data_IF_174372006688
#
_entry.id   IF_174372006688
#
_cell.length_a   1.000
_cell.length_b   1.000
_cell.length_c   1.000
_cell.angle_alpha   90.00
_cell.angle_beta   90.00
_cell.angle_gamma   90.00
#
_symmetry.space_group_name_H-M   'P 1'
#
loop_
_entity.id
_entity.type
_entity.pdbx_description
1 polymer ?
#
# COMPACT_ATOMS: atom_id res chain seq x y z
N UNK A 1 6.81 17.00 24.22
CA UNK A 1 5.35 17.00 24.98
C UNK A 1 4.48 16.03 23.83
N UNK A 2 3.78 14.81 23.86
CA UNK A 2 2.54 13.92 23.84
C UNK A 2 1.71 15.25 22.74
N UNK A 3 1.90 15.32 21.46
CA UNK A 3 0.49 16.23 20.58
C UNK A 3 -0.49 15.04 21.23
N UNK A 4 -1.49 15.52 21.28
CA UNK A 4 -3.21 15.08 22.22
C UNK A 4 -3.84 14.17 20.84
N UNK A 5 -4.15 13.32 20.81
CA UNK A 5 -4.68 12.35 19.43
C UNK A 5 -6.15 12.17 20.21
N UNK A 6 -7.25 12.67 19.87
CA UNK A 6 -8.62 12.37 20.21
C UNK A 6 -8.82 11.16 20.29
N UNK A 7 -7.84 10.01 19.56
CA UNK A 7 -8.49 8.61 19.48
C UNK A 7 -7.33 7.75 19.71
N UNK A 8 -7.44 6.65 20.48
CA UNK A 8 -6.41 5.96 20.37
C UNK A 8 -5.97 5.39 18.78
N UNK A 9 -4.65 5.49 18.41
CA UNK A 9 -4.67 4.98 17.08
C UNK A 9 -3.72 3.72 17.02
N UNK A 10 -3.90 2.94 16.81
CA UNK A 10 -3.18 1.79 16.17
C UNK A 10 -2.22 1.48 15.03
N UNK A 11 -0.68 1.77 15.35
CA UNK A 11 -0.41 1.86 14.11
C UNK A 11 0.20 0.50 13.17
N UNK A 12 0.22 0.38 12.21
CA UNK A 12 0.97 -1.24 11.52
C UNK A 12 2.26 -1.95 12.21
N UNK A 13 2.29 -2.67 12.78
CA UNK A 13 3.74 -3.16 13.49
C UNK A 13 4.83 -2.93 12.39
N UNK A 14 4.59 -3.23 11.11
CA UNK A 14 5.39 -3.24 9.86
C UNK A 14 5.16 -1.80 9.01
N UNK A 15 6.75 -1.25 8.66
CA UNK A 15 6.41 -0.05 8.14
C UNK A 15 7.16 1.07 8.98
N UNK A 16 7.59 1.65 8.27
CA UNK A 16 8.54 3.32 8.75
C UNK A 16 7.19 4.59 8.71
N UNK A 17 7.55 5.72 8.85
CA UNK A 17 7.11 6.88 8.81
C UNK A 17 7.29 6.77 7.35
N UNK A 18 6.42 7.55 6.59
CA UNK A 18 6.38 7.99 5.08
C UNK A 18 5.85 9.70 5.56
N UNK A 19 6.97 10.09 4.89
CA UNK A 19 7.07 11.72 4.53
C UNK A 19 6.58 11.99 3.86
N UNK A 20 5.58 13.24 3.49
CA UNK A 20 5.32 13.63 2.61
C UNK A 20 4.48 15.37 2.99
N UNK A 21 4.78 16.33 1.83
CA UNK A 21 4.65 17.72 2.40
C UNK A 21 5.16 18.10 3.53
N UNK A 22 6.74 17.99 4.21
CA UNK A 22 7.14 17.72 4.95
C UNK A 22 6.33 16.68 6.47
N UNK A 23 5.29 16.51 6.39
CA UNK A 23 4.78 16.06 7.56
C UNK A 23 4.76 14.20 7.65
N UNK A 24 4.98 13.81 8.85
CA UNK A 24 5.16 12.33 9.03
C UNK A 24 4.04 11.54 9.06
N UNK A 25 3.80 10.74 8.29
CA UNK A 25 2.60 9.67 8.35
C UNK A 25 2.73 8.41 8.79
N UNK A 26 1.85 7.46 8.86
CA UNK A 26 1.82 6.04 9.59
C UNK A 26 0.47 5.48 8.73
N UNK A 27 0.91 4.33 8.46
CA UNK A 27 -0.30 3.53 8.05
C UNK A 27 -0.90 2.89 9.60
N UNK A 28 -2.54 2.99 9.93
CA UNK A 28 -2.80 2.42 10.74
C UNK A 28 -3.31 1.54 10.63
N UNK A 29 -4.11 0.55 11.71
CA UNK A 29 -4.76 -1.00 11.73
C UNK A 29 -6.18 -0.75 11.60
N UNK A 30 -6.29 0.45 12.01
CA UNK A 30 -7.95 0.92 11.32
C UNK A 30 -7.90 1.89 9.92
N UNK A 31 -7.16 1.22 8.72
CA UNK A 31 -8.08 1.67 7.58
C UNK A 31 -7.26 2.86 6.92
N UNK A 32 -6.65 3.58 7.36
CA UNK A 32 -6.16 5.36 7.16
C UNK A 32 -4.92 5.10 7.47
N UNK A 33 -4.26 6.06 7.20
CA UNK A 33 -3.07 6.90 7.74
C UNK A 33 -3.25 8.32 8.61
N UNK A 34 -2.51 7.81 9.70
CA UNK A 34 -2.65 9.25 10.64
C UNK A 34 -1.31 10.16 10.40
N UNK A 35 -1.44 11.28 10.17
CA UNK A 35 -0.69 12.16 9.60
C UNK A 35 -0.37 13.02 10.98
N UNK A 36 0.78 13.16 11.29
CA UNK A 36 1.37 14.13 12.66
C UNK A 36 2.19 15.22 12.28
N UNK A 37 0.89 16.10 12.48
CA UNK A 37 1.71 17.56 12.50
C UNK A 37 1.76 18.26 12.92
N UNK A 38 2.25 19.09 13.91
CA UNK A 38 2.17 20.08 14.94
C UNK A 38 1.56 21.20 15.16
N UNK A 39 1.01 21.34 14.12
CA UNK A 39 -0.47 22.37 14.28
C UNK A 39 -2.01 21.38 13.99
N UNK A 40 -2.38 20.69 13.34
CA UNK A 40 -2.70 19.90 13.42
C UNK A 40 -2.32 18.19 13.80
N UNK A 41 -1.90 18.27 15.51
CA UNK A 41 -1.64 16.59 16.02
C UNK A 41 -2.77 15.64 15.27
N UNK A 42 -2.55 14.85 14.56
CA UNK A 42 -2.89 13.49 14.77
C UNK A 42 -4.43 13.66 13.27
N UNK A 43 -4.31 13.98 12.29
CA UNK A 43 -4.77 14.12 10.79
C UNK A 43 -4.97 12.55 10.50
N UNK A 44 -6.32 11.72 10.26
CA UNK A 44 -6.25 11.12 9.77
C UNK A 44 -7.06 10.94 8.28
N UNK A 45 -5.99 10.66 7.36
CA UNK A 45 -6.29 10.46 6.16
C UNK A 45 -7.12 8.97 5.60
N UNK A 46 -8.29 9.06 5.37
CA UNK A 46 -8.51 7.41 5.01
C UNK A 46 -7.82 6.83 3.63
N UNK A 47 -7.93 5.52 3.44
CA UNK A 47 -7.32 4.80 2.91
C UNK A 47 -8.34 4.62 1.73
N UNK A 48 -8.18 4.31 0.32
CA UNK A 48 -9.16 4.49 -0.66
C UNK A 48 -10.31 2.99 -0.38
N UNK A 49 -11.69 3.50 -0.68
CA UNK A 49 -12.72 2.72 -0.02
C UNK A 49 -13.31 1.61 -1.47
N UNK A 50 -12.52 1.69 -2.60
CA UNK A 50 -13.01 0.29 -3.22
C UNK A 50 -11.88 -0.49 -3.24
N UNK A 51 -11.13 -0.42 -2.07
CA UNK A 51 -9.95 -1.34 -1.83
C UNK A 51 -10.14 -2.80 -1.32
N UNK A 52 -9.47 -4.07 -1.24
CA UNK A 52 -9.79 -5.15 -0.75
C UNK A 52 -10.12 -5.42 0.85
N UNK A 53 -10.95 -5.02 1.24
CA UNK A 53 -10.75 -4.72 2.77
C UNK A 53 -10.80 -6.84 3.39
N UNK A 54 -10.94 -7.65 2.32
CA UNK A 54 -10.50 -9.20 3.27
C UNK A 54 -9.46 -9.34 3.60
N UNK A 55 -8.34 -8.58 2.90
CA UNK A 55 -7.08 -8.69 3.17
C UNK A 55 -6.55 -7.78 4.34
N UNK A 56 -7.44 -6.89 4.43
CA UNK A 56 -6.87 -5.62 5.90
C UNK A 56 -6.70 -6.33 7.28
N UNK A 57 -7.50 -7.48 7.36
CA UNK A 57 -8.05 -7.82 8.86
C UNK A 57 -6.74 -8.56 9.02
N UNK A 58 -6.84 -9.63 8.38
CA UNK A 58 -5.97 -10.80 8.56
C UNK A 58 -4.41 -11.04 8.91
N UNK A 59 -4.04 -10.34 8.02
CA UNK A 59 -2.39 -9.94 7.75
C UNK A 59 -1.43 -8.97 8.16
N UNK A 60 -2.00 -8.32 8.68
CA UNK A 60 -1.47 -6.91 9.31
C UNK A 60 -1.09 -6.44 8.19
N UNK A 61 -1.32 -6.00 7.20
CA UNK A 61 -1.54 -4.87 6.11
C UNK A 61 0.20 -5.44 5.41
N UNK A 62 0.55 -6.41 5.48
CA UNK A 62 1.64 -6.76 4.52
C UNK A 62 1.24 -6.92 3.17
N UNK A 63 -0.01 -6.60 2.65
CA UNK A 63 -0.22 -6.74 1.51
C UNK A 63 -0.62 -5.66 0.69
N UNK A 64 0.26 -4.59 1.40
CA UNK A 64 -0.12 -3.13 1.08
C UNK A 64 1.17 -2.39 1.52
N UNK A 65 1.49 -1.56 0.29
CA UNK A 65 2.60 -0.25 0.53
C UNK A 65 2.07 0.85 0.66
N UNK A 66 2.12 1.48 1.70
CA UNK A 66 1.75 3.51 0.97
C UNK A 66 3.27 4.41 0.90
N UNK A 67 3.67 4.83 0.36
CA UNK A 67 5.10 5.65 0.44
C UNK A 67 4.91 7.08 -1.08
N UNK A 68 5.65 7.76 -0.96
CA UNK A 68 5.76 8.57 -2.14
C UNK A 68 6.85 8.45 -2.58
N UNK A 69 6.22 8.29 -3.95
CA UNK A 69 6.50 8.40 -5.41
C UNK A 69 6.50 9.48 -6.58
N UNK A 70 7.48 9.93 -6.99
CA UNK A 70 7.36 11.53 -7.59
C UNK A 70 6.60 12.40 -7.15
N UNK A 71 7.19 12.54 -5.33
CA UNK A 71 6.05 13.71 -5.04
C UNK A 71 4.70 13.60 -5.00
N UNK A 72 3.70 12.50 -5.13
CA UNK A 72 2.66 11.72 -5.22
C UNK A 72 3.00 10.96 -3.62
N UNK A 73 1.79 11.21 -2.67
CA UNK A 73 1.45 9.96 -1.86
C UNK A 73 0.83 8.70 -2.64
N UNK A 74 1.20 7.42 -2.90
CA UNK A 74 0.86 6.51 -3.14
C UNK A 74 -0.02 5.20 -2.44
N UNK A 75 -0.69 4.60 -2.72
CA UNK A 75 -1.37 3.38 -1.55
C UNK A 75 -1.43 2.10 -3.02
N UNK A 76 -0.66 1.36 -2.72
CA UNK A 76 -0.37 -0.10 -3.49
C UNK A 76 -1.09 -1.04 -2.77
N UNK A 77 -1.85 -1.72 -2.91
CA UNK A 77 -2.08 -3.48 -2.30
C UNK A 77 -2.43 -4.47 -3.06
N UNK A 78 -2.41 -5.36 -2.89
CA UNK A 78 -2.82 -6.79 -3.60
C UNK A 78 -4.04 -7.49 -3.22
N UNK A 79 -4.62 -7.01 -3.61
CA UNK A 79 -6.17 -8.10 -3.90
C UNK A 79 -6.42 -9.10 -4.40
N UNK A 80 -7.57 -9.10 -3.60
CA UNK A 80 -8.33 -10.65 -4.53
C UNK A 80 -7.25 -11.91 -3.93
N UNK A 81 -6.31 -12.49 -3.30
CA UNK A 81 -5.52 -13.17 -3.10
C UNK A 81 -5.81 -14.73 -3.03
N UNK A 82 -7.16 -15.15 -2.91
CA UNK A 82 -7.26 -16.26 -2.83
C UNK A 82 -8.14 -16.83 -4.10
N UNK A 83 -8.19 -15.80 -5.18
CA UNK A 83 -9.66 -16.36 -6.54
C UNK A 83 -8.55 -15.75 -7.42
N UNK A 84 -8.45 -14.73 -7.70
CA UNK A 84 -7.80 -13.92 -8.68
C UNK A 84 -6.88 -12.50 -8.36
N UNK A 85 -5.53 -12.70 -7.63
CA UNK A 85 -5.57 -11.81 -7.12
C UNK A 85 -5.11 -10.92 -8.27
N UNK A 86 -4.94 -9.08 -7.83
CA UNK A 86 -4.88 -7.90 -8.30
C UNK A 86 -3.67 -7.40 -8.07
N UNK A 87 -3.04 -6.52 -8.60
CA UNK A 87 -2.28 -5.71 -8.20
C UNK A 87 -3.09 -4.08 -8.40
N UNK A 88 -3.44 -2.94 -7.43
CA UNK A 88 -4.27 -2.27 -7.61
C UNK A 88 -2.87 -0.60 -6.94
N UNK A 89 -3.52 0.79 -7.63
CA UNK A 89 -2.54 1.96 -7.03
C UNK A 89 -3.42 3.06 -7.39
N UNK A 90 -3.19 3.34 -6.19
CA UNK A 90 -3.88 4.81 -5.94
C UNK A 90 -3.09 5.98 -5.83
N UNK A 91 -3.60 6.81 -6.16
CA UNK A 91 -2.64 8.24 -5.74
C UNK A 91 -3.77 8.80 -4.96
N UNK A 92 -2.99 9.76 -3.95
CA UNK A 92 -3.80 11.03 -3.46
C UNK A 92 -3.98 12.07 -4.12
N UNK A 93 -5.31 12.71 -4.36
CA UNK A 93 -5.24 13.74 -5.33
C UNK A 93 -5.03 14.79 -4.45
N UNK A 94 -6.48 14.69 -3.74
CA UNK A 94 -6.14 16.33 -2.57
C UNK A 94 -6.05 15.43 -1.19
N UNK A 95 -5.11 16.13 -0.82
CA UNK A 95 -4.53 15.87 0.68
C UNK A 95 -5.72 16.46 1.56
N UNK A 96 -6.38 17.13 1.69
CA UNK A 96 -7.16 17.63 2.70
C UNK A 96 -8.76 17.53 2.43
N UNK A 97 -9.26 16.77 1.49
CA UNK A 97 -10.60 15.98 1.41
C UNK A 97 -10.06 14.36 1.65
N UNK A 98 -8.64 14.03 1.55
CA UNK A 98 -8.45 12.69 1.59
C UNK A 98 -8.88 11.77 0.45
N UNK A 99 -9.08 12.63 -1.37
CA UNK A 99 -9.34 11.85 -1.56
C UNK A 99 -7.92 11.11 -2.63
N UNK A 100 -8.76 9.71 -3.29
CA UNK A 100 -7.49 8.86 -3.88
C UNK A 100 -8.49 8.67 -5.05
N UNK A 101 -7.33 8.29 -6.52
CA UNK A 101 -7.86 7.95 -7.29
C UNK A 101 -7.21 6.82 -7.84
N UNK A 102 -7.56 5.72 -8.60
CA UNK A 102 -7.25 4.78 -9.00
C UNK A 102 -6.79 5.24 -10.28
N UNK A 103 -5.39 4.58 -10.39
CA UNK A 103 -4.64 4.81 -11.38
C UNK A 103 -4.35 3.66 -12.11
N UNK A 104 -4.39 2.43 -11.64
CA UNK A 104 -4.04 1.22 -12.18
C UNK A 104 -4.62 -0.23 -11.34
N UNK A 105 -5.28 -0.72 -12.40
CA UNK A 105 -5.66 -1.96 -12.03
C UNK A 105 -5.37 -3.05 -12.73
N UNK A 106 -4.38 -3.99 -12.64
CA UNK A 106 -4.15 -5.18 -12.96
C UNK A 106 -3.95 -6.40 -12.58
N UNK A 107 -4.81 -7.40 -13.23
CA UNK A 107 -4.93 -8.96 -12.78
C UNK A 107 -3.85 -9.47 -12.99
N UNK A 108 -3.38 -10.57 -11.88
CA UNK A 108 -2.20 -11.05 -12.13
C UNK A 108 -2.01 -12.15 -12.97
N UNK A 109 -3.25 -12.60 -13.67
CA UNK A 109 -3.02 -13.78 -14.64
C UNK A 109 -2.57 -13.11 -15.99
N UNK A 110 -3.05 -11.60 -16.07
CA UNK A 110 -2.91 -11.12 -17.63
C UNK A 110 -0.96 -10.52 -17.82
N UNK A 111 -0.74 -10.60 -16.22
CA UNK A 111 0.96 -10.11 -16.19
C UNK A 111 2.05 -11.35 -16.05
N UNK A 112 1.26 -12.85 -15.64
CA UNK A 112 1.26 -13.98 -16.04
C UNK A 112 2.24 -14.59 -16.98
N UNK A 113 1.83 -13.97 -18.56
CA UNK A 113 2.04 -14.49 -19.60
C UNK A 113 3.21 -13.80 -19.83
N UNK A 114 4.01 -13.52 -19.52
CA UNK A 114 5.54 -12.86 -19.86
C UNK A 114 7.02 -13.74 -18.88
N UNK A 115 6.41 -14.44 -18.18
CA UNK A 115 7.42 -15.06 -17.60
C UNK A 115 7.13 -16.56 -16.18
N UNK A 116 6.90 -17.72 -17.23
CA UNK A 116 6.45 -19.02 -16.80
C UNK A 116 7.35 -19.27 -15.35
N UNK A 117 8.54 -18.65 -15.21
CA UNK A 117 9.61 -19.63 -14.19
C UNK A 117 9.01 -18.90 -12.65
N UNK A 118 8.10 -17.96 -12.31
CA UNK A 118 7.81 -17.51 -11.26
C UNK A 118 6.23 -17.84 -10.62
N UNK A 119 5.88 -17.92 -11.52
CA UNK A 119 4.25 -18.06 -11.59
C UNK A 119 3.36 -19.76 -12.34
N UNK A 120 4.10 -20.62 -11.91
CA UNK A 120 3.44 -21.93 -11.74
C UNK A 120 2.54 -22.04 -10.56
N UNK A 121 1.03 -22.42 -10.99
CA UNK A 121 -0.32 -22.31 -10.50
C UNK A 121 -0.28 -22.93 -8.80
N UNK A 122 0.95 -23.73 -8.43
CA UNK A 122 1.39 -24.41 -7.48
C UNK A 122 1.91 -23.08 -6.36
N UNK A 123 2.88 -22.22 -6.90
CA UNK A 123 3.22 -21.21 -6.24
C UNK A 123 3.12 -20.04 -5.91
N UNK A 124 1.71 -19.66 -6.43
CA UNK A 124 0.86 -18.73 -6.31
C UNK A 124 0.11 -18.69 -4.97
N UNK A 125 0.19 -20.10 -4.81
CA UNK A 125 -0.82 -20.65 -3.48
C UNK A 125 0.02 -20.34 -2.28
N UNK A 126 0.05 -19.10 -1.75
CA UNK A 126 -0.38 -18.46 -0.93
C UNK A 126 0.03 -17.14 -0.12
N UNK A 127 1.27 -17.00 -0.25
CA UNK A 127 2.12 -15.57 0.58
C UNK A 127 3.02 -15.16 0.09
N UNK A 128 3.19 -15.50 -1.34
CA UNK A 128 4.34 -15.32 -2.14
C UNK A 128 4.97 -13.60 -2.76
N UNK A 129 4.06 -12.84 -2.66
CA UNK A 129 4.22 -11.51 -3.40
C UNK A 129 4.00 -9.96 -2.55
N UNK A 130 4.78 -9.55 -1.83
CA UNK A 130 4.20 -8.81 -0.39
C UNK A 130 4.74 -7.18 -1.27
N UNK A 131 4.35 -6.34 -1.31
CA UNK A 131 5.33 -5.09 -1.85
C UNK A 131 5.95 -4.76 -0.79
N UNK A 132 6.98 -4.03 -2.00
CA UNK A 132 8.51 -3.63 -0.94
C UNK A 132 8.89 -2.30 -1.52
N UNK A 133 8.82 -1.61 -2.42
CA UNK A 133 8.51 -0.31 -2.60
C UNK A 133 8.30 -0.16 -4.42
N UNK A 134 8.07 1.60 -4.38
CA UNK A 134 7.89 2.01 -5.34
C UNK A 134 9.35 2.32 -6.20
N UNK A 135 9.29 2.11 -7.56
CA UNK A 135 10.58 2.96 -8.28
C UNK A 135 10.84 3.91 -8.23
N UNK A 136 11.92 4.27 -7.28
CA UNK A 136 12.12 6.07 -8.01
C UNK A 136 11.90 6.72 -8.98
N UNK A 137 12.15 5.85 -10.28
CA UNK A 137 12.22 6.63 -11.23
C UNK A 137 11.22 6.39 -12.72
N UNK A 138 10.48 5.26 -12.35
CA UNK A 138 9.62 4.60 -12.66
C UNK A 138 8.39 4.43 -12.21
N UNK A 139 7.06 5.53 -13.27
CA UNK A 139 6.28 5.60 -12.69
C UNK A 139 5.29 4.88 -12.03
N UNK A 140 5.30 3.69 -13.34
CA UNK A 140 4.43 2.58 -13.32
C UNK A 140 5.46 1.35 -12.08
N UNK A 141 5.82 1.57 -12.13
CA UNK A 141 6.76 0.36 -11.71
C UNK A 141 7.17 -0.02 -10.15
N UNK A 142 6.87 -1.00 -9.39
CA UNK A 142 6.48 -1.93 -8.15
C UNK A 142 7.44 -2.85 -7.69
N UNK A 143 8.22 -2.38 -6.53
CA UNK A 143 8.84 -3.86 -6.70
C UNK A 143 8.28 -4.81 -5.74
N UNK A 144 8.20 -6.21 -5.85
CA UNK A 144 7.73 -6.81 -4.89
C UNK A 144 8.87 -7.86 -4.37
N UNK A 145 8.83 -8.21 -3.09
CA UNK A 145 9.43 -9.54 -2.39
C UNK A 145 8.56 -10.62 -2.39
N UNK A 146 9.80 -11.57 -3.07
CA UNK A 146 8.86 -12.86 -3.31
C UNK A 146 9.59 -13.95 -2.99
N UNK A 147 9.65 -15.01 -1.89
CA UNK A 147 10.51 -16.08 -1.00
C UNK A 147 12.15 -15.52 -1.38
N UNK A 148 12.22 -14.65 -0.72
CA UNK A 148 13.66 -13.76 -0.87
C UNK A 148 13.95 -13.10 -1.68
N UNK A 149 13.07 -12.92 -2.94
CA UNK A 149 13.62 -12.18 -3.73
C UNK A 149 12.83 -10.99 -4.37
N UNK A 150 13.28 -9.98 -5.31
CA UNK A 150 12.41 -9.11 -5.25
C UNK A 150 12.42 -9.28 -7.07
N UNK A 151 10.93 -8.83 -7.24
CA UNK A 151 9.96 -8.84 -8.79
C UNK A 151 10.17 -6.96 -8.96
N UNK A 152 10.33 -6.74 -10.14
CA UNK A 152 9.94 -5.62 -10.42
C UNK A 152 8.50 -6.04 -11.57
N UNK A 153 7.53 -5.30 -10.82
CA UNK A 153 6.27 -5.40 -11.85
C UNK A 153 6.05 -3.88 -12.22
#
# INVERSE_FOLDING_TARGET
>A
SMLPCPRPIQLLESGGPIVYNGIPHWCTRQDGLVAYDHNNPCRLIKLPEDRDMETDGFDGGIYRLCNVCHGHLKYFEVAEIRVNPSFNVWVLKDYDTGEWCLEQRTRLIDTLRSDERFFSSSNLNRFASMPAAFDPFELDMVYLSCRGHILSY
#
